data_IF_755359015140
#
_entry.id   IF_755359015140
#
_cell.length_a   1.000
_cell.length_b   1.000
_cell.length_c   1.000
_cell.angle_alpha   90.00
_cell.angle_beta   90.00
_cell.angle_gamma   90.00
#
_symmetry.space_group_name_H-M   'P 1'
#
loop_
_entity.id
_entity.type
_entity.pdbx_description
1 polymer ?
#
# COMPACT_ATOMS: atom_id res chain seq x y z
N UNK A 1 9.90 7.53 5.74
CA UNK A 1 9.00 6.91 7.12
C UNK A 1 9.12 5.66 6.63
N UNK A 2 9.29 4.56 7.97
CA UNK A 2 9.91 3.47 7.94
C UNK A 2 8.60 2.33 8.36
N UNK A 3 8.54 1.01 8.02
CA UNK A 3 7.57 -0.05 8.34
C UNK A 3 7.50 -0.01 9.46
N UNK A 4 8.19 0.30 10.28
CA UNK A 4 8.24 -0.20 11.80
C UNK A 4 7.30 1.35 12.69
N UNK A 5 7.17 2.44 12.01
CA UNK A 5 5.77 3.40 12.55
C UNK A 5 5.01 3.12 11.90
N UNK A 6 4.48 2.47 10.92
CA UNK A 6 3.01 1.59 10.35
C UNK A 6 2.84 0.64 11.10
N UNK A 7 3.91 -0.32 11.53
CA UNK A 7 3.34 -2.07 12.03
C UNK A 7 2.52 -1.22 13.12
N UNK A 8 3.78 -0.67 14.19
CA UNK A 8 3.50 0.09 15.60
C UNK A 8 2.34 0.58 15.58
N UNK A 9 1.53 1.68 14.70
CA UNK A 9 0.35 2.07 14.58
C UNK A 9 -0.88 1.70 14.31
N UNK A 10 -1.23 0.76 13.26
CA UNK A 10 -2.14 -0.11 12.31
C UNK A 10 -1.74 -1.42 12.25
N UNK A 11 -0.68 -1.60 13.24
CA UNK A 11 -0.72 -3.53 13.45
C UNK A 11 0.00 -3.65 11.88
N UNK A 12 0.64 -5.60 11.80
CA UNK A 12 1.12 -5.80 11.21
C UNK A 12 0.42 -5.75 9.99
N UNK A 13 1.32 -5.85 8.35
CA UNK A 13 0.78 -5.67 7.09
C UNK A 13 0.11 -6.60 7.14
N UNK A 14 -1.19 -6.36 6.20
CA UNK A 14 -2.73 -7.46 6.02
C UNK A 14 -3.10 -7.70 7.19
N UNK A 15 -3.03 -7.23 8.51
CA UNK A 15 -2.98 -7.63 9.84
C UNK A 15 -5.19 -6.53 9.82
N UNK A 16 -5.09 -5.61 9.51
CA UNK A 16 -6.46 -4.77 9.94
C UNK A 16 -7.64 -5.82 9.19
N UNK A 17 -8.82 -4.81 9.45
CA UNK A 17 -9.94 -5.65 9.08
C UNK A 17 -10.40 -5.55 7.22
N UNK A 18 -11.38 -6.04 6.83
CA UNK A 18 -11.38 -5.72 5.52
C UNK A 18 -12.84 -5.24 5.31
N UNK A 19 -13.70 -4.73 6.51
CA UNK A 19 -14.51 -3.56 6.65
C UNK A 19 -14.50 -2.44 7.74
N UNK A 20 -14.49 -1.25 7.72
CA UNK A 20 -14.27 -0.07 8.78
C UNK A 20 -15.68 0.24 8.16
N UNK A 21 -16.07 1.05 9.93
CA UNK A 21 -17.29 1.68 9.69
C UNK A 21 -16.82 2.96 9.73
N UNK A 22 -17.66 4.05 8.77
CA UNK A 22 -17.02 5.79 8.90
C UNK A 22 -18.68 6.19 9.22
N UNK A 23 -18.75 6.57 10.71
CA UNK A 23 -20.29 6.58 11.30
C UNK A 23 -20.83 4.98 11.31
N UNK A 24 -22.43 5.04 11.03
CA UNK A 24 -23.04 3.80 11.02
C UNK A 24 -22.85 2.60 9.56
N UNK A 25 -21.98 3.06 8.38
CA UNK A 25 -21.78 2.56 7.24
C UNK A 25 -20.15 1.76 7.08
N UNK A 26 -20.69 0.61 6.47
CA UNK A 26 -19.51 0.20 6.64
C UNK A 26 -18.84 0.45 5.17
N UNK A 27 -17.62 0.31 5.29
CA UNK A 27 -16.86 0.28 4.14
C UNK A 27 -15.96 -0.93 3.60
N UNK A 28 -15.61 -1.13 2.65
CA UNK A 28 -14.33 -2.16 2.07
C UNK A 28 -13.08 -1.07 2.12
N UNK A 29 -11.92 -1.70 1.93
CA UNK A 29 -10.40 -1.03 1.71
C UNK A 29 -11.26 -0.27 0.58
N UNK A 30 -11.05 -1.12 -0.49
CA UNK A 30 -11.13 -0.29 -2.00
C UNK A 30 -12.21 0.71 -2.04
N UNK A 31 -13.43 0.25 -1.01
CA UNK A 31 -14.52 1.27 -1.59
C UNK A 31 -14.05 3.14 -0.38
N UNK A 32 -13.32 2.89 0.52
CA UNK A 32 -12.34 3.69 1.18
C UNK A 32 -11.77 4.37 0.22
N UNK A 33 -10.70 3.49 -0.48
CA UNK A 33 -10.36 4.32 -1.45
C UNK A 33 -10.67 5.45 -2.77
N UNK A 34 -11.75 4.55 -2.85
CA UNK A 34 -13.21 5.31 -3.90
C UNK A 34 -13.12 6.65 -3.19
N UNK A 35 -13.80 6.34 -1.95
CA UNK A 35 -14.42 7.55 -1.66
C UNK A 35 -13.45 8.63 -1.06
N UNK A 36 -12.32 8.42 -0.82
CA UNK A 36 -10.74 9.34 -0.70
C UNK A 36 -10.55 9.77 -2.17
N UNK A 37 -10.98 9.32 -3.28
CA UNK A 37 -9.97 9.30 -4.61
C UNK A 37 -9.12 9.10 -4.56
N UNK A 38 -8.39 7.67 -4.27
CA UNK A 38 -7.30 7.47 -4.37
C UNK A 38 -7.04 6.30 -5.00
N UNK A 39 -8.57 5.92 -5.51
CA UNK A 39 -8.25 4.51 -6.38
C UNK A 39 -8.20 4.61 -7.72
N UNK A 40 -7.08 3.77 -7.98
CA UNK A 40 -6.48 4.31 -9.47
C UNK A 40 -5.86 2.88 -10.28
N UNK A 41 -5.23 2.50 -11.11
CA UNK A 41 -4.88 1.69 -11.67
C UNK A 41 -3.30 1.50 -11.11
N UNK A 42 -2.81 -0.13 -10.62
CA UNK A 42 -1.86 -0.41 -9.62
C UNK A 42 -2.31 -0.14 -8.65
N UNK A 43 -2.90 0.57 -7.58
CA UNK A 43 -3.29 0.74 -6.38
C UNK A 43 -4.08 -0.59 -5.81
N UNK A 44 -3.46 -1.59 -5.40
CA UNK A 44 -3.77 -2.58 -4.40
C UNK A 44 -4.28 -2.25 -2.99
N UNK A 45 -6.10 -2.35 -2.44
CA UNK A 45 -6.35 -2.60 -1.76
C UNK A 45 -5.43 -3.35 -0.10
N UNK A 46 -5.22 -3.47 0.85
CA UNK A 46 -4.99 -4.32 1.56
C UNK A 46 -5.60 -4.47 2.83
N UNK A 47 -6.35 -3.42 3.37
CA UNK A 47 -6.66 -3.67 4.72
C UNK A 47 -7.11 -2.59 5.29
N UNK A 48 -7.74 -2.41 6.34
CA UNK A 48 -8.56 -1.06 6.91
C UNK A 48 -8.98 -1.38 8.38
N UNK A 49 -8.99 -0.02 9.08
CA UNK A 49 -9.92 -0.40 10.32
C UNK A 49 -9.90 1.43 11.77
N UNK A 50 -10.18 1.04 12.71
CA UNK A 50 -10.51 2.33 13.40
C UNK A 50 -9.16 2.26 14.57
N UNK A 51 -8.54 3.52 14.55
CA UNK A 51 -7.33 3.54 15.51
C UNK A 51 -7.81 3.44 16.69
N UNK A 52 -7.50 3.87 17.54
CA UNK A 52 -7.22 3.99 19.04
C UNK A 52 -7.64 5.17 19.36
N UNK A 53 -7.48 6.41 18.31
CA UNK A 53 -7.60 7.48 18.59
C UNK A 53 -9.08 7.86 17.91
N UNK A 54 -10.27 6.88 17.51
CA UNK A 54 -11.59 7.23 16.96
C UNK A 54 -11.25 7.72 15.56
N UNK A 55 -9.90 7.77 14.39
CA UNK A 55 -10.34 7.93 13.27
C UNK A 55 -9.89 6.48 12.53
N UNK A 56 -10.24 6.63 11.06
CA UNK A 56 -9.95 5.71 10.33
C UNK A 56 -8.76 5.52 9.59
N UNK A 57 -8.60 4.36 9.01
CA UNK A 57 -7.22 3.96 8.10
C UNK A 57 -7.47 3.11 7.17
N UNK A 58 -7.19 3.37 6.13
CA UNK A 58 -7.17 2.64 4.90
C UNK A 58 -5.69 2.47 4.57
N UNK A 59 -5.36 0.95 4.27
CA UNK A 59 -3.68 0.61 3.86
C UNK A 59 -4.18 -0.27 2.61
N UNK A 60 -2.72 0.49 1.35
CA UNK A 60 -3.35 -0.10 0.10
C UNK A 60 -1.39 -0.17 -0.37
N UNK A 61 -1.21 -1.19 -1.51
CA UNK A 61 0.19 -0.90 -2.21
C UNK A 61 0.02 -0.20 -3.32
N UNK A 62 1.11 1.12 -3.55
CA UNK A 62 0.92 1.02 -4.92
C UNK A 62 1.97 0.78 -5.59
N UNK A 63 1.50 0.09 -6.60
CA UNK A 63 2.95 -0.82 -7.06
C UNK A 63 3.21 0.47 -8.15
N UNK A 64 3.05 1.11 -8.56
CA UNK A 64 3.91 2.53 -9.50
C UNK A 64 4.49 2.86 -8.94
N UNK A 65 4.48 3.36 -7.40
CA UNK A 65 5.58 3.79 -6.51
C UNK A 65 6.30 3.01 -5.86
N UNK A 66 5.90 1.49 -5.96
CA UNK A 66 5.81 0.09 -5.11
C UNK A 66 6.29 0.93 -3.47
N UNK A 67 5.43 1.57 -2.86
CA UNK A 67 5.27 1.56 -1.84
C UNK A 67 4.24 1.37 -1.45
N UNK A 68 4.20 0.92 0.17
CA UNK A 68 3.22 0.19 1.04
C UNK A 68 2.78 1.87 1.89
N UNK A 69 1.16 2.32 1.51
CA UNK A 69 0.48 3.38 1.65
C UNK A 69 -0.08 3.12 2.81
N UNK A 70 -0.38 4.03 3.61
CA UNK A 70 -1.55 3.82 4.91
C UNK A 70 -1.97 5.42 4.97
N UNK A 71 -3.23 5.63 4.46
CA UNK A 71 -4.05 6.60 4.71
C UNK A 71 -4.73 6.74 6.11
N UNK A 72 -5.05 7.68 6.74
CA UNK A 72 -5.66 8.06 8.09
C UNK A 72 -6.60 9.39 8.25
N UNK A 73 -7.49 9.04 8.19
CA UNK A 73 -8.76 10.31 8.05
C UNK A 73 -9.86 10.27 9.27
N UNK A 74 -10.73 11.32 9.00
CA UNK A 74 -11.90 11.34 9.98
C UNK A 74 -13.03 10.57 9.73
N UNK A 75 -14.12 10.32 10.06
CA UNK A 75 -15.32 9.95 9.67
C UNK A 75 -16.02 10.84 8.98
N UNK A 76 -15.55 11.98 8.85
CA UNK A 76 -15.99 13.22 7.14
C UNK A 76 -15.02 13.28 6.58
N UNK A 77 -14.75 12.17 6.04
CA UNK A 77 -13.53 12.00 4.91
C UNK A 77 -12.30 12.81 5.11
N UNK A 78 -11.61 13.51 5.76
CA UNK A 78 -10.63 14.85 6.25
C UNK A 78 -9.39 13.69 6.18
N UNK A 79 -8.48 14.20 5.77
CA UNK A 79 -7.14 13.09 5.78
C UNK A 79 -6.60 13.87 6.91
N UNK A 80 -6.08 13.00 7.54
CA UNK A 80 -4.98 13.31 8.70
C UNK A 80 -3.47 13.23 8.43
N UNK A 81 -3.68 12.40 8.07
CA UNK A 81 -1.71 11.68 7.90
C UNK A 81 -1.97 10.79 6.92
N UNK A 82 -0.83 11.27 6.41
CA UNK A 82 0.02 10.15 5.29
C UNK A 82 0.58 9.34 5.72
N UNK A 83 1.30 8.20 5.30
CA UNK A 83 2.16 7.39 6.00
C UNK A 83 2.76 6.42 4.69
N UNK A 84 4.03 6.91 4.11
CA UNK A 84 4.52 5.77 2.86
C UNK A 84 5.65 5.27 3.52
N UNK A 85 6.34 3.70 3.18
CA UNK A 85 7.62 3.52 2.91
C UNK A 85 7.23 2.15 2.04
N UNK A 86 9.23 2.08 1.63
CA UNK A 86 8.88 1.85 0.59
C UNK A 86 8.89 -0.16 0.57
N UNK A 87 8.08 -0.77 -0.57
CA UNK A 87 7.48 -1.93 -0.18
C UNK A 87 8.93 -2.60 -0.02
N UNK A 88 10.02 -2.75 -0.36
CA UNK A 88 11.76 -3.43 0.23
C UNK A 88 11.32 -3.64 1.47
N UNK A 89 10.77 -3.00 2.43
CA UNK A 89 10.71 -3.17 3.67
C UNK A 89 10.24 -4.13 4.49
N UNK A 90 9.05 -4.79 3.10
CA UNK A 90 8.24 -5.86 3.43
C UNK A 90 8.60 -7.53 3.30
N UNK A 91 9.37 -7.16 1.91
CA UNK A 91 9.78 -8.14 1.32
C UNK A 91 11.12 -8.70 0.91
N UNK A 92 12.07 -7.37 1.35
CA UNK A 92 13.53 -7.62 2.01
C UNK A 92 14.16 -8.12 0.83
N UNK A 93 15.01 -9.16 0.36
CA UNK A 93 15.53 -9.84 -0.91
C UNK A 93 14.84 -9.94 -1.75
N UNK A 94 13.38 -10.78 -1.61
CA UNK A 94 12.67 -10.95 -2.53
C UNK A 94 12.46 -9.92 -3.62
N UNK A 95 12.26 -8.77 -3.16
CA UNK A 95 11.67 -7.23 -3.55
C UNK A 95 13.06 -7.64 -4.67
N UNK A 96 14.18 -7.74 -4.63
CA UNK A 96 15.23 -7.06 -5.94
C UNK A 96 15.27 -8.58 -6.74
N UNK A 97 14.19 -9.73 -6.28
CA UNK A 97 14.19 -10.50 -6.68
C UNK A 97 13.21 -10.58 -7.96
N UNK A 98 12.00 -9.66 -7.68
CA UNK A 98 11.00 -9.40 -9.02
C UNK A 98 11.69 -8.51 -10.01
N UNK A 99 10.87 -9.34 -10.98
CA UNK A 99 10.94 -8.31 -12.17
C UNK A 99 9.45 -7.31 -12.36
N UNK A 100 10.05 -6.01 -11.95
CA UNK A 100 9.16 -5.46 -11.84
C UNK A 100 8.87 -4.57 -13.46
N UNK A 101 7.97 -4.34 -13.71
CA UNK A 101 7.65 -3.44 -14.88
C UNK A 101 8.02 -2.33 -14.56
N UNK A 102 8.87 -1.72 -15.80
CA UNK A 102 9.56 -0.37 -15.84
C UNK A 102 9.24 -0.11 -16.58
N UNK A 103 8.23 1.37 -16.70
CA UNK A 103 7.60 2.39 -17.50
C UNK A 103 9.04 3.07 -17.79
N UNK A 104 9.68 2.86 -18.90
CA UNK A 104 10.85 3.76 -19.24
C UNK A 104 10.15 4.31 -20.77
N UNK A 105 9.78 6.04 -20.92
CA UNK A 105 9.72 6.24 -21.91
C UNK A 105 10.18 6.20 -22.91
N UNK A 106 9.86 5.51 -24.29
CA UNK A 106 11.09 5.46 -25.12
C UNK A 106 11.38 3.68 -25.56
N UNK A 107 11.12 2.74 -24.37
CA UNK A 107 11.98 1.36 -24.55
C UNK A 107 10.54 0.25 -24.29
N UNK A 108 10.40 -0.40 -25.55
CA UNK A 108 9.76 -1.61 -25.71
C UNK A 108 10.43 -2.52 -24.54
N UNK A 109 10.13 -2.45 -23.52
CA UNK A 109 9.90 -3.77 -22.70
C UNK A 109 11.25 -4.36 -22.24
N UNK A 110 12.24 -3.21 -21.19
CA UNK A 110 13.73 -3.62 -20.53
C UNK A 110 12.60 -4.04 -19.02
N UNK A 111 12.99 -5.46 -18.85
CA UNK A 111 12.95 -6.36 -17.77
C UNK A 111 14.43 -5.88 -16.88
N UNK A 112 14.21 -5.32 -15.71
CA UNK A 112 15.45 -5.68 -14.98
C UNK A 112 15.39 -6.41 -14.16
N UNK A 113 16.07 -7.64 -13.98
CA UNK A 113 16.21 -8.73 -13.30
C UNK A 113 16.28 -10.05 -14.06
N UNK A 114 17.70 -10.54 -14.50
CA UNK A 114 17.98 -12.11 -14.78
C UNK A 114 18.83 -11.74 -16.02
N UNK A 115 19.93 -11.94 -16.05
CA UNK A 115 20.36 -13.20 -16.35
C UNK A 115 21.64 -13.49 -16.66
N UNK A 116 22.71 -14.35 -15.71
CA UNK A 116 24.02 -14.57 -16.21
C UNK A 116 24.57 -15.38 -14.88
N UNK A 117 24.52 -17.05 -16.21
CA UNK A 117 25.79 -17.88 -15.83
C UNK A 117 24.67 -18.98 -15.24
N UNK A 118 24.69 -19.94 -16.60
CA UNK A 118 24.51 -21.79 -16.63
C UNK A 118 26.19 -21.85 -17.77
N UNK A 119 27.05 -22.25 -17.08
CA UNK A 119 28.20 -22.33 -17.76
C UNK A 119 28.38 -23.55 -18.73
N UNK A 120 28.65 -23.80 -19.41
CA UNK A 120 28.81 -24.97 -20.64
C UNK A 120 29.73 -25.72 -19.92
#
# INVERSE_FOLDING_TARGET
MSRKEMETRYGPFGGGEMAAFVGDLPYSPRGLLEKLGLLAEGIIPVDCGETRDGTVFVRFVDLEERRVAVVEFTEGFRILREIRAHLSEWMGDEYFRMKWRVFCPGDPEVWLGGDEGKRP
#
